data_IF_734526728332
#
_entry.id   IF_734526728332
#
_cell.length_a   1.000
_cell.length_b   1.000
_cell.length_c   1.000
_cell.angle_alpha   90.00
_cell.angle_beta   90.00
_cell.angle_gamma   90.00
#
_symmetry.space_group_name_H-M   'P 1'
#
loop_
_entity.id
_entity.type
_entity.pdbx_description
1 polymer ?
#
# COMPACT_ATOMS: atom_id res chain seq x y z
N UNK A 1 -27.42 2.92 0.33
CA UNK A 1 -25.93 3.33 1.07
C UNK A 1 -25.07 2.24 0.67
N UNK A 2 -24.03 3.01 0.26
CA UNK A 2 -22.76 2.36 -0.62
C UNK A 2 -22.25 1.35 0.87
N UNK A 3 -21.89 0.55 0.16
CA UNK A 3 -20.96 -0.93 1.47
C UNK A 3 -19.10 -0.46 0.59
N UNK A 4 -18.58 -1.16 1.40
CA UNK A 4 -17.82 -1.56 0.73
C UNK A 4 -17.24 -2.54 -0.27
N UNK A 5 -18.48 -3.70 -0.16
CA UNK A 5 -18.52 -4.81 -0.79
C UNK A 5 -18.83 -4.47 -2.34
N UNK A 6 -20.01 -3.51 -2.46
CA UNK A 6 -20.29 -2.46 -3.81
C UNK A 6 -19.16 -1.61 -4.44
N UNK A 7 -18.22 -1.14 -3.75
CA UNK A 7 -17.13 -0.48 -3.98
C UNK A 7 -15.98 -1.45 -4.16
N UNK A 8 -15.58 -2.49 -3.72
CA UNK A 8 -14.87 -3.15 -4.30
C UNK A 8 -15.04 -4.17 -5.26
N UNK A 9 -16.32 -4.24 -5.52
CA UNK A 9 -17.10 -5.32 -6.44
C UNK A 9 -16.89 -4.53 -7.86
N UNK A 10 -17.04 -2.71 -7.66
CA UNK A 10 -17.32 -1.57 -8.98
C UNK A 10 -15.41 -1.84 -9.31
N UNK A 11 -14.62 -1.49 -8.20
CA UNK A 11 -13.16 -1.56 -8.78
C UNK A 11 -13.01 -3.17 -9.59
N UNK A 12 -13.32 -4.38 -8.81
CA UNK A 12 -12.71 -5.09 -8.99
C UNK A 12 -13.29 -5.33 -11.00
N UNK A 13 -14.53 -5.04 -11.26
CA UNK A 13 -14.90 -4.99 -12.45
C UNK A 13 -14.18 -4.10 -13.63
N UNK A 14 -13.95 -3.05 -13.00
CA UNK A 14 -12.99 -1.98 -13.74
C UNK A 14 -11.62 -2.40 -13.94
N UNK A 15 -10.89 -2.93 -13.10
CA UNK A 15 -9.75 -3.14 -13.31
C UNK A 15 -9.40 -4.97 -13.30
N UNK A 16 -10.30 -5.58 -13.78
CA UNK A 16 -10.16 -7.31 -13.84
C UNK A 16 -9.59 -7.86 -13.13
N UNK A 17 -9.67 -7.61 -11.70
CA UNK A 17 -9.07 -8.31 -10.56
C UNK A 17 -9.67 -9.61 -10.51
N UNK A 18 -8.74 -10.91 -10.73
CA UNK A 18 -8.99 -12.15 -10.77
C UNK A 18 -9.68 -12.43 -9.21
N UNK A 19 -8.98 -11.77 -8.42
CA UNK A 19 -9.58 -12.93 -6.98
C UNK A 19 -9.02 -11.53 -6.06
N UNK A 20 -9.95 -11.61 -5.07
CA UNK A 20 -9.73 -10.50 -3.97
C UNK A 20 -9.00 -12.18 -2.64
N UNK A 21 -8.06 -11.99 -1.82
CA UNK A 21 -7.95 -12.33 -0.21
C UNK A 21 -9.29 -11.71 0.48
N UNK A 22 -10.26 -12.79 0.92
CA UNK A 22 -11.37 -12.26 1.83
C UNK A 22 -11.26 -13.12 2.92
N UNK A 23 -11.13 -12.30 4.40
CA UNK A 23 -11.22 -12.67 5.42
C UNK A 23 -12.53 -12.59 6.29
N UNK A 24 -12.78 -13.42 7.53
CA UNK A 24 -14.02 -13.65 8.25
C UNK A 24 -14.50 -12.10 8.67
N UNK A 25 -13.61 -10.79 8.92
CA UNK A 25 -13.71 -9.74 9.28
C UNK A 25 -14.49 -8.40 8.37
N UNK A 26 -14.45 -9.13 7.14
CA UNK A 26 -15.09 -8.30 5.61
C UNK A 26 -13.61 -7.52 5.28
N UNK A 27 -12.72 -7.97 5.94
CA UNK A 27 -11.56 -7.42 5.07
C UNK A 27 -11.13 -7.73 3.56
N UNK A 28 -10.52 -7.16 2.86
CA UNK A 28 -10.43 -7.69 1.72
C UNK A 28 -8.95 -7.33 1.04
N UNK A 29 -7.79 -7.89 0.62
CA UNK A 29 -6.66 -7.96 0.25
C UNK A 29 -6.01 -8.47 -1.19
N UNK A 30 -5.51 -7.83 -1.60
CA UNK A 30 -5.00 -8.17 -3.01
C UNK A 30 -3.36 -8.00 -2.63
N UNK A 31 -2.66 -8.74 -3.24
CA UNK A 31 -1.47 -8.43 -3.68
C UNK A 31 -1.56 -7.53 -4.84
N UNK A 32 -0.69 -6.52 -5.28
CA UNK A 32 -0.04 -6.11 -6.29
C UNK A 32 1.09 -5.68 -6.64
N UNK A 33 1.35 -6.55 -7.86
CA UNK A 33 2.47 -6.87 -8.53
C UNK A 33 3.90 -7.25 -7.72
N UNK A 34 3.30 -8.28 -6.75
CA UNK A 34 4.03 -9.04 -5.94
C UNK A 34 5.09 -8.09 -4.84
N UNK A 35 4.66 -6.64 -5.01
CA UNK A 35 5.79 -5.53 -3.48
C UNK A 35 5.04 -4.93 -3.27
N UNK A 36 3.51 -5.22 -3.34
CA UNK A 36 2.89 -3.83 -2.56
C UNK A 36 1.48 -5.36 -2.09
N UNK A 37 1.24 -4.94 -0.88
CA UNK A 37 0.03 -5.80 -0.43
C UNK A 37 -0.81 -4.74 -0.38
N UNK A 38 -2.40 -4.64 -0.87
CA UNK A 38 -3.24 -3.70 -0.31
C UNK A 38 -4.19 -4.29 0.17
N UNK A 39 -4.64 -4.05 1.62
CA UNK A 39 -5.94 -4.20 2.22
C UNK A 39 -6.69 -3.05 2.67
N UNK A 40 -8.33 -3.32 2.66
CA UNK A 40 -9.35 -2.67 2.97
C UNK A 40 -10.41 -3.02 3.67
N UNK A 41 -10.77 -2.46 4.59
CA UNK A 41 -11.94 -2.54 5.55
C UNK A 41 -12.42 -1.88 6.23
N UNK A 42 -13.41 -1.99 6.57
CA UNK A 42 -14.42 -0.69 7.26
C UNK A 42 -14.20 -0.81 8.64
N UNK A 43 -14.40 0.80 9.28
CA UNK A 43 -14.85 0.79 10.71
C UNK A 43 -15.19 1.90 10.95
N UNK A 44 -16.50 1.96 11.91
CA UNK A 44 -17.04 3.51 12.26
C UNK A 44 -17.34 4.59 11.21
N UNK A 45 -18.30 3.92 10.03
CA UNK A 45 -18.30 4.67 8.43
C UNK A 45 -17.22 5.08 7.94
N UNK A 46 -16.35 4.30 8.19
CA UNK A 46 -14.81 4.99 7.26
C UNK A 46 -14.41 3.41 6.69
N UNK A 47 -14.22 3.16 5.19
CA UNK A 47 -13.03 2.76 4.59
C UNK A 47 -11.65 2.84 4.76
N UNK A 48 -10.81 2.07 5.25
CA UNK A 48 -9.24 1.91 5.53
C UNK A 48 -9.25 1.28 4.29
N UNK A 49 -7.74 2.29 3.88
CA UNK A 49 -7.04 1.54 3.11
C UNK A 49 -5.62 1.55 3.03
N UNK A 50 -5.12 0.34 3.06
CA UNK A 50 -3.69 0.15 3.45
C UNK A 50 -3.01 -0.49 2.43
N UNK A 51 -1.61 0.19 2.06
CA UNK A 51 -0.82 -0.68 1.30
C UNK A 51 0.42 -0.83 1.70
N UNK A 52 0.75 -2.09 2.36
CA UNK A 52 1.79 -2.39 2.71
C UNK A 52 2.79 -2.75 1.67
N UNK A 53 3.87 -2.53 1.85
CA UNK A 53 4.91 -2.40 0.90
C UNK A 53 6.67 -2.06 1.66
N UNK A 54 7.65 -2.62 1.32
CA UNK A 54 9.08 -2.47 1.72
C UNK A 54 9.32 -3.13 3.04
N UNK A 55 10.06 -4.24 3.34
CA UNK A 55 10.51 -4.69 4.70
C UNK A 55 11.66 -4.09 5.09
N UNK A 56 11.73 -3.06 6.16
CA UNK A 56 13.35 -2.69 6.46
C UNK A 56 13.70 -3.94 7.61
N UNK A 57 15.04 -4.36 7.18
CA UNK A 57 15.56 -5.70 7.73
C UNK A 57 16.02 -5.00 9.23
N UNK A 58 16.15 -6.14 9.49
CA UNK A 58 16.60 -5.89 11.44
C UNK A 58 18.25 -5.40 11.17
N UNK A 59 18.83 -5.44 10.54
CA UNK A 59 20.15 -5.55 9.53
C UNK A 59 20.44 -4.00 9.79
N UNK A 60 18.76 -3.19 9.08
CA UNK A 60 18.97 -1.71 8.12
C UNK A 60 18.63 -0.77 9.52
N UNK A 61 18.84 -0.97 10.53
CA UNK A 61 19.84 -0.08 11.64
C UNK A 61 21.11 0.64 11.34
N UNK A 62 21.37 0.11 10.32
CA UNK A 62 22.91 0.91 10.07
C UNK A 62 22.39 1.72 8.94
N UNK A 63 21.05 2.68 8.34
CA UNK A 63 21.24 3.47 7.76
C UNK A 63 20.03 4.36 8.38
N UNK A 64 19.86 5.13 9.48
CA UNK A 64 19.10 5.85 10.08
C UNK A 64 18.61 7.11 9.18
N UNK A 65 19.78 7.86 8.27
CA UNK A 65 19.46 8.50 7.22
C UNK A 65 18.72 8.54 6.04
N UNK A 66 18.39 6.71 5.91
CA UNK A 66 17.43 6.47 4.90
C UNK A 66 16.03 6.30 5.17
N UNK A 67 15.73 5.96 6.39
CA UNK A 67 14.62 5.99 7.19
C UNK A 67 14.02 7.59 7.23
N UNK A 68 14.71 8.60 7.88
CA UNK A 68 14.65 9.99 7.62
C UNK A 68 14.66 10.37 5.76
N UNK A 69 15.49 9.86 4.98
CA UNK A 69 15.40 10.51 3.95
C UNK A 69 13.82 10.06 3.25
N UNK A 70 13.01 8.85 3.52
CA UNK A 70 11.66 8.56 3.24
C UNK A 70 10.62 9.18 4.08
N UNK A 71 10.91 9.67 5.26
CA UNK A 71 10.09 10.26 6.22
C UNK A 71 9.87 11.87 5.51
N UNK A 72 11.42 12.48 5.16
CA UNK A 72 11.04 13.49 4.66
C UNK A 72 10.21 14.11 2.94
N UNK A 73 10.84 13.09 2.40
CA UNK A 73 10.04 12.79 1.27
C UNK A 73 8.46 12.90 1.47
N UNK A 74 7.75 12.02 2.52
CA UNK A 74 6.37 11.59 2.89
C UNK A 74 6.03 13.18 3.31
N UNK A 75 6.59 13.33 4.33
CA UNK A 75 6.22 15.42 4.29
C UNK A 75 6.09 16.05 3.64
N UNK A 76 7.05 15.83 1.99
CA UNK A 76 7.01 16.98 0.78
C UNK A 76 5.92 16.90 0.11
N UNK A 77 5.42 15.39 0.55
CA UNK A 77 4.59 14.98 -0.50
C UNK A 77 3.19 14.97 0.17
N UNK A 78 3.21 15.58 1.54
CA UNK A 78 1.77 15.23 2.15
C UNK A 78 0.88 16.35 1.60
N UNK A 79 1.14 17.03 0.81
CA UNK A 79 0.07 17.97 0.18
C UNK A 79 -0.52 17.27 -1.04
N UNK A 80 0.31 16.39 -1.28
CA UNK A 80 -0.08 15.79 -2.78
C UNK A 80 -0.67 14.77 -2.61
N UNK A 81 -0.69 13.98 -1.75
CA UNK A 81 -1.01 12.74 -1.03
C UNK A 81 -1.80 13.00 0.62
N UNK A 82 -2.69 12.34 0.34
CA UNK A 82 -3.38 12.47 1.58
C UNK A 82 -3.53 10.78 2.60
N UNK A 83 -2.48 10.50 2.40
CA UNK A 83 -1.64 8.77 3.07
C UNK A 83 -0.52 9.07 3.74
N UNK A 84 -1.00 9.10 5.73
CA UNK A 84 0.25 9.02 6.37
C UNK A 84 1.12 7.92 5.83
N UNK A 85 2.13 8.14 5.68
CA UNK A 85 3.52 6.62 5.96
C UNK A 85 3.10 6.29 7.29
N UNK A 86 3.78 5.16 7.92
CA UNK A 86 3.44 4.33 9.13
C UNK A 86 4.82 3.25 9.14
N UNK A 87 5.92 3.30 9.63
CA UNK A 87 6.78 1.80 10.02
C UNK A 87 5.71 1.31 10.96
N UNK A 88 5.71 -0.21 10.87
CA UNK A 88 4.97 -1.10 11.99
C UNK A 88 6.20 -1.68 12.33
N UNK A 89 5.91 -2.15 14.20
CA UNK A 89 6.29 -3.10 14.89
C UNK A 89 7.60 -4.15 14.28
N UNK A 90 6.37 -4.62 13.22
CA UNK A 90 7.65 -5.71 12.21
C UNK A 90 8.37 -5.06 11.07
N UNK A 91 8.59 -3.75 10.97
CA UNK A 91 9.22 -2.98 10.31
C UNK A 91 8.96 -2.97 8.82
N UNK A 92 7.52 -2.95 8.82
CA UNK A 92 6.70 -2.90 7.59
C UNK A 92 6.61 -1.66 7.54
N UNK A 93 6.73 -0.88 6.14
CA UNK A 93 6.47 0.45 5.71
C UNK A 93 4.80 0.30 4.92
N UNK A 94 4.03 0.74 5.84
CA UNK A 94 2.65 1.11 4.86
C UNK A 94 1.89 2.72 4.98
N UNK A 95 1.25 3.01 4.15
CA UNK A 95 0.41 3.88 3.35
C UNK A 95 -0.98 3.73 3.93
N UNK A 96 -1.44 4.75 4.71
CA UNK A 96 -2.98 4.64 5.05
C UNK A 96 -3.93 6.08 4.55
N UNK A 97 -4.75 5.19 4.79
CA UNK A 97 -5.73 6.36 4.41
C UNK A 97 -7.38 5.93 4.68
N UNK A 98 -8.02 6.88 5.05
CA UNK A 98 -9.13 7.08 5.75
C UNK A 98 -10.54 7.67 4.77
N UNK A 99 -11.15 6.74 4.08
CA UNK A 99 -12.22 7.45 3.53
C UNK A 99 -13.51 7.80 4.27
N UNK A 100 -14.23 8.90 4.29
CA UNK A 100 -15.71 9.19 4.76
C UNK A 100 -16.45 7.80 3.95
N UNK A 101 -17.53 6.74 4.70
CA UNK A 101 -18.23 5.92 3.97
C UNK A 101 -19.47 6.74 2.87
N UNK A 102 -19.65 7.73 4.01
CA UNK A 102 -21.34 8.66 3.27
C UNK A 102 -20.64 9.36 2.46
N UNK A 103 -21.62 9.75 1.23
CA UNK A 103 -21.25 10.34 -0.08
C UNK A 103 -19.74 9.83 -0.85
N UNK A 104 -19.55 8.50 -0.52
CA UNK A 104 -17.99 7.84 -0.89
C UNK A 104 -18.47 7.24 -2.38
N UNK A 105 -17.80 7.74 -3.56
CA UNK A 105 -18.18 7.43 -4.88
C UNK A 105 -17.47 6.28 -5.67
N UNK A 106 -17.76 5.22 -6.20
CA UNK A 106 -16.63 4.26 -6.36
C UNK A 106 -15.74 4.91 -7.30
N UNK A 107 -16.04 6.03 -8.02
CA UNK A 107 -14.65 6.91 -8.70
C UNK A 107 -13.58 7.35 -7.56
N UNK A 108 -14.04 7.98 -6.74
CA UNK A 108 -13.55 8.87 -5.04
C UNK A 108 -12.66 7.72 -4.54
N UNK A 109 -13.48 6.11 -4.89
CA UNK A 109 -12.55 5.27 -4.03
C UNK A 109 -11.43 4.52 -5.11
N UNK A 110 -11.82 4.45 -5.82
CA UNK A 110 -10.84 3.97 -6.88
C UNK A 110 -9.66 5.29 -7.27
N UNK A 111 -9.78 5.96 -7.19
CA UNK A 111 -9.06 7.30 -7.28
C UNK A 111 -7.85 7.31 -6.35
N UNK A 112 -8.71 7.37 -4.78
CA UNK A 112 -7.89 7.39 -3.82
C UNK A 112 -7.08 5.97 -4.03
N UNK A 113 -7.51 4.74 -4.22
CA UNK A 113 -6.27 3.67 -4.09
C UNK A 113 -5.12 3.95 -5.25
N UNK A 114 -5.53 4.02 -6.41
CA UNK A 114 -4.29 4.56 -7.51
C UNK A 114 -3.71 5.74 -6.93
N UNK A 115 -4.20 6.66 -6.11
CA UNK A 115 -3.03 7.73 -5.74
C UNK A 115 -1.93 6.90 -4.25
N UNK A 116 -2.84 6.17 -3.79
CA UNK A 116 -1.89 5.39 -3.00
C UNK A 116 -0.89 3.84 -3.31
N UNK A 117 -0.81 3.53 -4.36
CA UNK A 117 -0.20 2.75 -5.22
C UNK A 117 0.68 3.50 -5.96
N UNK A 118 0.39 4.37 -6.57
CA UNK A 118 1.39 5.74 -6.95
C UNK A 118 2.76 5.99 -6.30
N UNK A 119 2.19 6.36 -4.89
CA UNK A 119 2.95 7.13 -4.04
C UNK A 119 3.86 5.67 -3.29
N UNK A 120 2.96 4.34 -3.53
CA UNK A 120 3.63 3.28 -2.69
C UNK A 120 4.96 3.01 -3.73
N UNK A 121 4.94 2.98 -4.96
CA UNK A 121 5.79 2.99 -6.18
C UNK A 121 7.02 3.49 -6.30
N UNK A 122 6.58 4.95 -5.54
CA UNK A 122 7.48 6.41 -5.35
C UNK A 122 8.33 5.93 -4.72
N UNK A 123 7.81 5.51 -3.40
CA UNK A 123 8.81 5.23 -2.34
C UNK A 123 9.57 3.43 -1.91
N UNK A 124 8.64 2.84 -3.28
CA UNK A 124 9.51 1.55 -3.34
C UNK A 124 10.97 2.06 -4.16
N UNK A 125 10.84 2.69 -5.38
CA UNK A 125 11.64 3.04 -6.30
C UNK A 125 13.17 3.74 -5.59
N UNK A 126 12.48 4.47 -4.31
CA UNK A 126 14.08 4.99 -3.02
C UNK A 126 14.36 4.42 -2.52
N UNK A 127 13.97 3.80 -2.06
CA UNK A 127 14.35 2.28 -1.26
C UNK A 127 15.33 1.40 -2.03
N UNK A 128 14.63 1.13 -2.95
CA UNK A 128 15.83 0.39 -4.08
C UNK A 128 16.68 1.17 -4.74
N UNK A 129 16.56 2.27 -4.96
CA UNK A 129 17.44 3.26 -5.04
C UNK A 129 18.98 2.99 -4.18
N UNK A 130 18.54 3.60 -3.16
CA UNK A 130 19.29 3.31 -2.13
C UNK A 130 19.96 2.19 -1.73
N UNK A 131 19.78 0.99 -2.47
CA UNK A 131 20.40 -0.22 -2.61
C UNK A 131 20.62 -0.35 -3.79
N UNK A 132 21.57 -0.22 -4.42
CA UNK A 132 22.18 -0.54 -5.56
C UNK A 132 23.23 -2.35 -5.54
N UNK A 133 23.13 -2.84 -4.11
CA UNK A 133 23.86 -4.09 -3.86
C UNK A 133 22.58 -5.25 -3.91
N UNK A 134 22.93 -6.09 -5.22
CA UNK A 134 22.32 -7.25 -5.55
C UNK A 134 21.05 -7.56 -4.99
N UNK A 135 19.91 -7.52 -5.65
CA UNK A 135 18.63 -8.18 -6.22
C UNK A 135 19.43 -9.74 -6.18
N UNK A 136 19.72 -10.42 -5.71
CA UNK A 136 20.19 -11.77 -5.92
C UNK A 136 18.95 -12.59 -6.14
N UNK A 137 18.64 -12.17 -7.62
CA UNK A 137 17.97 -13.35 -8.11
C UNK A 137 18.63 -14.60 -7.76
N UNK A 138 17.84 -15.28 -6.49
CA UNK A 138 18.02 -16.50 -5.63
C UNK A 138 17.18 -17.21 -6.64
N UNK A 139 17.33 -17.89 -7.99
CA UNK A 139 16.39 -19.09 -8.71
C UNK A 139 16.77 -18.90 -10.10
N UNK A 140 17.69 -19.76 -10.46
CA UNK A 140 17.24 -20.70 -10.96
C UNK A 140 18.65 -21.76 -11.71
N UNK A 141 18.79 -22.57 -11.40
CA UNK A 141 20.21 -23.49 -12.03
C UNK A 141 18.68 -24.46 -12.59
N UNK A 142 18.71 -24.55 -13.48
CA UNK A 142 18.05 -25.66 -14.65
C UNK A 142 19.08 -26.45 -15.60
N UNK A 143 19.34 -27.59 -15.42
CA UNK A 143 20.55 -28.27 -16.69
C UNK A 143 19.00 -27.62 -18.09
#
# INVERSE_FOLDING_TARGET
MVTLAALVDSLTKKLQISQWQISGDSTYQLDVDGSISLTLFTARQRVFIISAFGQLSDDLIDYPHQLARIYQLALLRASDYQDALITTDKKQMQLQRQLVLNGLTSDQFEAAISAQLNYADELLLIIQQSHSQKLTNSNVWFP
#
